data_IF_809092724033
#
_entry.id   IF_809092724033
#
_cell.length_a   1.000
_cell.length_b   1.000
_cell.length_c   1.000
_cell.angle_alpha   90.00
_cell.angle_beta   90.00
_cell.angle_gamma   90.00
#
_symmetry.space_group_name_H-M   'P 1'
#
loop_
_entity.id
_entity.type
_entity.pdbx_description
1 polymer ?
#
# COMPACT_ATOMS: atom_id res chain seq x y z
N UNK A 1 4.56 -8.33 21.95
CA UNK A 1 5.97 -8.01 21.68
C UNK A 1 6.45 -8.41 20.28
N UNK A 2 7.08 -6.80 19.48
CA UNK A 2 7.63 -7.45 18.29
C UNK A 2 8.27 -8.79 17.78
N UNK A 3 7.55 -9.94 16.64
CA UNK A 3 8.06 -10.82 16.00
C UNK A 3 9.42 -10.53 15.75
N UNK A 4 10.51 -11.31 16.07
CA UNK A 4 12.13 -11.54 15.52
C UNK A 4 12.64 -12.84 15.35
N UNK A 5 13.45 -13.27 14.08
CA UNK A 5 13.67 -14.15 13.90
C UNK A 5 12.96 -14.24 13.04
N UNK A 6 12.68 -15.72 12.78
CA UNK A 6 11.83 -16.65 12.04
C UNK A 6 10.75 -15.77 11.70
N UNK A 7 10.36 -15.19 13.14
CA UNK A 7 8.47 -15.22 13.34
C UNK A 7 8.46 -13.82 12.74
N UNK A 8 9.11 -12.92 12.29
CA UNK A 8 9.51 -11.55 11.63
C UNK A 8 9.38 -11.67 10.09
N UNK A 9 9.61 -12.95 9.75
CA UNK A 9 9.41 -12.68 8.19
C UNK A 9 8.06 -12.91 7.77
N UNK A 10 7.66 -12.19 6.39
CA UNK A 10 6.29 -12.54 6.09
C UNK A 10 5.97 -13.34 5.46
N UNK A 11 4.68 -13.89 5.45
CA UNK A 11 4.11 -14.92 5.55
C UNK A 11 2.83 -14.87 4.19
N UNK A 12 2.78 -15.27 2.98
CA UNK A 12 1.62 -15.17 2.26
C UNK A 12 0.26 -15.64 2.87
N UNK A 13 -0.17 -16.38 3.88
CA UNK A 13 -1.04 -16.59 4.26
C UNK A 13 -2.01 -15.73 5.59
N UNK A 14 -0.93 -15.02 6.26
CA UNK A 14 -0.60 -14.37 7.46
C UNK A 14 -0.51 -12.52 6.69
N UNK A 15 -0.58 -12.39 5.62
CA UNK A 15 -0.14 -11.34 4.97
C UNK A 15 -1.41 -10.69 4.55
N UNK A 16 -1.50 -9.15 4.61
CA UNK A 16 -2.48 -7.92 3.54
C UNK A 16 -1.66 -7.44 3.03
N UNK A 17 -1.51 -6.39 1.70
CA UNK A 17 -0.40 -5.78 1.23
C UNK A 17 -2.15 -4.58 0.93
N UNK A 18 -1.57 -3.20 0.93
CA UNK A 18 -1.91 -2.06 0.85
C UNK A 18 -1.16 -1.01 -0.47
N UNK A 19 -1.79 -0.79 -1.49
CA UNK A 19 -1.01 -0.39 -2.34
C UNK A 19 -1.85 1.26 -2.41
N UNK A 20 -0.94 2.82 -1.69
CA UNK A 20 -1.70 3.72 -1.25
C UNK A 20 -0.68 4.83 -2.57
N UNK A 21 -2.39 5.70 -3.28
CA UNK A 21 -1.85 6.52 -3.94
C UNK A 21 -0.90 6.38 -4.80
N UNK A 22 -0.53 5.45 -5.60
CA UNK A 22 0.23 5.16 -6.23
C UNK A 22 0.03 6.19 -8.12
N UNK A 23 -0.06 7.38 -7.78
CA UNK A 23 -1.11 8.34 -8.41
C UNK A 23 -0.01 9.36 -9.31
N UNK A 24 -0.47 9.55 -10.63
CA UNK A 24 0.46 10.72 -11.46
C UNK A 24 0.61 11.79 -10.76
N UNK A 25 0.11 12.50 -10.10
CA UNK A 25 0.22 13.70 -8.97
C UNK A 25 0.95 13.58 -8.38
N UNK A 26 1.16 12.37 -7.39
CA UNK A 26 2.20 11.80 -6.50
C UNK A 26 3.65 11.43 -7.47
N UNK A 27 3.69 11.25 -8.33
CA UNK A 27 4.75 10.65 -9.03
C UNK A 27 4.93 11.90 -9.71
N UNK A 28 4.78 12.53 -9.98
CA UNK A 28 5.05 14.32 -10.90
C UNK A 28 5.84 14.75 -9.41
N UNK A 29 6.27 14.68 -8.57
CA UNK A 29 5.98 15.09 -7.44
C UNK A 29 7.40 14.28 -6.67
N UNK A 30 7.70 13.47 -7.49
CA UNK A 30 8.65 12.40 -6.82
C UNK A 30 10.38 12.94 -6.61
N UNK A 31 10.55 12.88 -5.29
CA UNK A 31 12.38 13.41 -5.23
C UNK A 31 13.28 12.77 -5.05
N UNK A 32 12.57 11.42 -4.14
CA UNK A 32 13.45 10.11 -3.26
C UNK A 32 13.93 8.94 -4.14
N UNK A 33 13.10 9.10 -4.83
CA UNK A 33 13.68 7.95 -6.15
C UNK A 33 13.60 8.07 -7.77
N UNK A 34 13.66 7.68 -8.22
CA UNK A 34 13.50 7.58 -10.10
C UNK A 34 12.13 6.58 -9.94
N UNK A 35 11.32 8.02 -10.75
CA UNK A 35 10.03 8.22 -11.09
C UNK A 35 9.76 6.48 -11.42
N UNK A 36 10.15 6.24 -12.79
CA UNK A 36 9.88 4.96 -13.40
C UNK A 36 10.36 3.52 -13.01
N UNK A 37 11.76 3.55 -11.51
CA UNK A 37 11.75 2.48 -10.96
C UNK A 37 10.21 2.20 -9.88
N UNK A 38 9.97 3.39 -8.99
CA UNK A 38 9.07 2.88 -8.17
C UNK A 38 8.13 2.87 -8.62
N UNK A 39 7.38 2.82 -10.04
CA UNK A 39 6.37 2.27 -10.80
C UNK A 39 6.44 0.99 -11.28
N UNK A 40 7.82 0.31 -11.50
CA UNK A 40 8.38 -0.82 -11.90
C UNK A 40 8.16 -1.59 -10.56
N UNK A 41 9.13 -1.31 -9.55
CA UNK A 41 9.09 -1.78 -8.08
C UNK A 41 7.50 -1.83 -7.74
N UNK A 42 6.48 -1.16 -7.22
CA UNK A 42 5.38 -1.23 -7.10
C UNK A 42 4.36 -2.34 -7.90
N UNK A 43 4.74 -2.05 -9.39
CA UNK A 43 3.94 -3.10 -10.33
C UNK A 43 4.47 -5.06 -9.96
N UNK A 44 6.04 -4.74 -10.10
CA UNK A 44 6.48 -6.39 -9.48
C UNK A 44 5.72 -6.79 -8.07
N UNK A 45 5.99 -5.50 -6.82
CA UNK A 45 5.12 -6.20 -5.93
C UNK A 45 3.61 -6.47 -5.87
N UNK A 46 3.31 -5.88 -6.44
CA UNK A 46 1.65 -6.13 -7.32
C UNK A 46 1.27 -7.76 -7.82
N UNK A 47 2.31 -7.66 -8.62
CA UNK A 47 2.28 -8.99 -9.08
C UNK A 47 2.82 -10.49 -8.28
N UNK A 48 3.64 -9.70 -7.18
CA UNK A 48 4.34 -10.57 -6.15
C UNK A 48 3.09 -11.24 -4.94
N UNK A 49 2.84 -10.22 -5.03
CA UNK A 49 1.07 -10.41 -4.11
C UNK A 49 -0.01 -11.24 -4.69
N UNK A 50 -0.36 -11.15 -6.09
CA UNK A 50 -1.02 -11.58 -6.47
C UNK A 50 -0.71 -13.49 -6.46
N UNK A 51 0.64 -13.62 -6.86
CA UNK A 51 0.88 -14.90 -7.37
C UNK A 51 1.00 -15.83 -5.92
N UNK A 52 1.62 -15.05 -5.00
CA UNK A 52 1.42 -15.69 -3.35
C UNK A 52 0.08 -15.22 -3.07
N UNK A 53 -1.21 -15.43 -3.57
CA UNK A 53 -2.62 -15.07 -3.07
C UNK A 53 -2.61 -14.20 -1.97
N UNK A 54 -1.76 -12.90 -1.54
CA UNK A 54 -2.18 -11.46 -0.83
C UNK A 54 -3.08 -11.23 -1.39
N UNK A 55 -4.03 -10.60 -0.23
CA UNK A 55 -4.92 -9.84 -0.60
C UNK A 55 -4.59 -8.58 -0.37
N UNK A 56 -4.60 -7.69 -2.05
CA UNK A 56 -4.09 -6.74 -1.74
C UNK A 56 -5.57 -5.56 -1.89
N UNK A 57 -5.05 -4.46 -1.30
CA UNK A 57 -6.52 -4.00 -1.22
C UNK A 57 -5.70 -2.13 -1.98
N UNK A 58 -6.27 -1.74 -3.19
CA UNK A 58 -5.92 -0.43 -4.17
C UNK A 58 -6.15 0.36 -3.44
N UNK A 59 -5.99 1.93 -3.38
CA UNK A 59 -6.85 2.91 -2.66
C UNK A 59 -5.92 4.08 -3.06
N UNK A 60 -6.78 5.02 -3.57
CA UNK A 60 -6.60 6.34 -4.15
C UNK A 60 -7.02 7.73 -3.19
N UNK A 61 -5.99 8.79 -3.58
CA UNK A 61 -6.44 9.85 -3.36
C UNK A 61 -7.44 11.29 -3.79
N UNK A 62 -8.62 11.60 -3.68
CA UNK A 62 -8.83 12.37 -4.72
C UNK A 62 -8.34 12.46 -6.19
N UNK A 63 -9.40 10.99 -6.94
CA UNK A 63 -8.63 10.59 -7.95
C UNK A 63 -8.99 11.84 -9.35
N UNK A 64 -10.22 12.58 -9.13
CA UNK A 64 -10.42 13.57 -9.68
C UNK A 64 -9.22 14.80 -9.88
N UNK A 65 -8.41 14.89 -9.37
CA UNK A 65 -7.56 15.75 -8.85
C UNK A 65 -5.80 14.92 -9.25
N UNK A 66 -5.78 13.81 -8.63
CA UNK A 66 -4.44 13.17 -8.82
C UNK A 66 -4.53 12.18 -9.58
N UNK A 67 -5.56 12.04 -10.61
CA UNK A 67 -5.55 11.02 -11.54
C UNK A 67 -6.07 9.75 -10.78
N UNK A 68 -6.32 8.81 -12.03
CA UNK A 68 -6.21 7.12 -11.39
C UNK A 68 -4.90 6.39 -10.99
N UNK A 69 -5.39 5.16 -10.25
CA UNK A 69 -4.02 4.68 -10.03
C UNK A 69 -3.23 4.21 -11.24
N UNK A 70 -2.25 3.61 -11.55
CA UNK A 70 -1.21 3.64 -12.83
C UNK A 70 -1.96 2.13 -13.25
N UNK A 71 -2.19 2.19 -14.94
CA UNK A 71 -2.86 0.68 -15.00
C UNK A 71 -1.80 -0.31 -14.63
N UNK A 72 -0.41 -0.53 -14.67
CA UNK A 72 0.01 -1.74 -14.40
C UNK A 72 -0.35 -2.02 -13.18
N UNK A 73 -0.43 -0.87 -11.79
CA UNK A 73 -0.90 -1.68 -10.81
C UNK A 73 -2.02 -2.47 -11.23
N UNK A 74 -3.38 -1.37 -11.20
CA UNK A 74 -4.66 -1.89 -11.80
C UNK A 74 -4.83 -2.80 -12.49
N UNK A 75 -4.26 -3.33 -13.73
CA UNK A 75 -4.07 -4.69 -14.31
C UNK A 75 -3.91 -5.59 -13.68
N UNK A 76 -3.05 -5.98 -12.99
CA UNK A 76 -2.76 -6.87 -12.31
C UNK A 76 -3.76 -7.59 -11.61
N UNK A 77 -5.39 -6.48 -11.40
CA UNK A 77 -6.06 -7.04 -10.56
C UNK A 77 -7.06 -5.95 -11.03
N UNK A 78 -7.78 -6.31 -12.81
CA UNK A 78 -8.72 -6.11 -13.56
C UNK A 78 -10.14 -5.89 -12.43
N UNK A 79 -10.64 -7.04 -11.57
CA UNK A 79 -11.70 -7.36 -11.14
C UNK A 79 -11.60 -6.55 -10.07
N UNK A 80 -11.14 -5.93 -9.44
CA UNK A 80 -10.92 -5.17 -7.96
C UNK A 80 -11.09 -3.74 -8.18
N UNK A 81 -11.85 -2.89 -7.34
CA UNK A 81 -12.09 -1.67 -7.20
C UNK A 81 -11.02 -1.03 -6.50
N UNK A 82 -11.27 0.02 -7.21
CA UNK A 82 -9.98 1.06 -5.97
C UNK A 82 -10.83 1.98 -5.19
N UNK A 83 -10.80 2.12 -4.18
CA UNK A 83 -11.25 2.96 -3.11
C UNK A 83 -10.58 4.17 -2.71
N UNK A 84 -11.27 5.31 -3.29
CA UNK A 84 -11.08 6.34 -3.66
C UNK A 84 -11.15 6.97 -2.07
N UNK A 85 -10.23 7.87 -1.37
CA UNK A 85 -10.17 8.57 -0.44
C UNK A 85 -10.34 9.61 -0.49
N UNK A 86 -10.74 10.89 0.29
CA UNK A 86 -10.51 12.29 0.83
C UNK A 86 -9.36 12.47 1.93
N UNK A 87 -9.55 11.79 2.39
CA UNK A 87 -8.34 11.72 3.89
C UNK A 87 -7.19 11.08 3.45
N UNK A 88 -5.95 12.06 3.83
CA UNK A 88 -4.54 11.35 3.65
C UNK A 88 -4.10 10.55 4.29
N UNK A 89 -4.74 10.45 5.07
CA UNK A 89 -4.59 9.20 6.17
C UNK A 89 -5.09 7.93 5.81
N UNK A 90 -4.80 7.01 5.05
CA UNK A 90 -5.60 5.61 4.36
C UNK A 90 -6.15 5.28 5.93
N UNK A 91 -5.56 4.90 6.76
CA UNK A 91 -5.35 4.11 8.52
C UNK A 91 -7.00 4.99 8.60
N UNK A 92 -7.35 6.32 8.73
CA UNK A 92 -8.40 7.45 9.09
C UNK A 92 -9.64 7.20 8.28
N UNK A 93 -9.50 6.15 7.49
CA UNK A 93 -10.98 5.90 6.60
C UNK A 93 -11.15 4.51 6.93
N UNK A 94 -12.41 4.05 7.36
CA UNK A 94 -13.28 3.11 7.73
C UNK A 94 -13.36 2.25 6.44
N UNK A 95 -13.63 3.41 5.46
CA UNK A 95 -13.47 2.33 4.19
C UNK A 95 -12.28 0.68 3.77
N UNK A 96 -11.35 1.52 4.10
CA UNK A 96 -10.10 1.19 3.55
C UNK A 96 -9.89 -0.07 4.97
N UNK A 97 -9.98 0.43 6.34
CA UNK A 97 -9.64 -0.44 7.75
C UNK A 97 -10.26 -1.38 7.34
N UNK A 98 -11.84 -1.51 7.16
CA UNK A 98 -13.00 -2.22 7.29
C UNK A 98 -12.80 -3.56 6.59
N UNK A 99 -11.71 -3.39 5.04
CA UNK A 99 -11.49 -3.99 4.11
C UNK A 99 -10.16 -4.84 4.41
N UNK A 100 -9.35 -4.03 5.27
CA UNK A 100 -8.33 -5.13 5.71
C UNK A 100 -8.56 -5.49 6.48
N UNK A 101 -9.28 -5.28 7.74
CA UNK A 101 -9.81 -6.14 8.81
C UNK A 101 -10.32 -7.05 8.48
N UNK A 102 -11.49 -7.13 7.13
CA UNK A 102 -11.76 -8.56 7.17
C UNK A 102 -11.47 -9.58 5.90
N UNK A 103 -10.22 -9.36 6.00
CA UNK A 103 -8.95 -10.25 5.35
C UNK A 103 -8.30 -10.98 6.52
N UNK A 104 -8.78 -11.09 7.79
CA UNK A 104 -8.41 -11.78 9.01
C UNK A 104 -7.14 -11.90 9.09
N UNK A 105 -6.32 -11.53 8.14
CA UNK A 105 -4.35 -11.27 8.22
C UNK A 105 -4.03 -10.46 9.14
N UNK A 106 -2.84 -10.56 9.61
CA UNK A 106 -1.98 -9.99 11.04
C UNK A 106 -1.03 -9.22 10.16
N UNK A 107 -0.26 -9.77 9.50
CA UNK A 107 0.80 -9.18 8.61
C UNK A 107 0.19 -8.25 7.62
N UNK A 108 0.84 -6.62 7.75
CA UNK A 108 0.38 -5.34 6.93
C UNK A 108 1.58 -5.00 6.12
N UNK A 109 1.11 -4.95 4.95
CA UNK A 109 2.02 -4.85 4.23
C UNK A 109 1.69 -3.65 3.56
N UNK A 110 2.77 -2.65 2.97
CA UNK A 110 2.59 -1.22 2.72
C UNK A 110 3.41 -0.49 1.80
N UNK A 111 3.00 0.31 0.72
CA UNK A 111 3.76 0.60 0.06
C UNK A 111 2.89 2.26 -0.64
N UNK A 112 3.43 2.98 -0.99
CA UNK A 112 2.68 3.88 -1.64
C UNK A 112 3.74 5.57 -1.73
N UNK A 113 2.64 6.34 -2.63
CA UNK A 113 3.01 7.80 -2.30
C UNK A 113 1.80 8.18 -1.75
N UNK A 114 3.01 9.50 -0.90
CA UNK A 114 4.24 9.74 -0.47
C UNK A 114 4.37 8.88 0.74
N UNK A 115 5.82 8.54 0.58
CA UNK A 115 6.07 7.88 2.03
C UNK A 115 5.94 8.62 3.01
N UNK A 116 6.41 10.00 3.37
CA UNK A 116 6.36 10.85 4.40
C UNK A 116 4.90 10.92 5.00
N UNK A 117 4.18 10.80 4.23
CA UNK A 117 2.56 11.45 4.76
C UNK A 117 1.72 10.14 4.47
N UNK A 118 0.93 9.39 3.02
CA UNK A 118 0.39 8.68 2.62
C UNK A 118 0.68 7.35 3.26
N UNK A 119 2.38 6.73 3.72
CA UNK A 119 2.88 5.39 4.47
C UNK A 119 2.84 5.50 5.55
N UNK A 120 3.67 6.91 6.23
CA UNK A 120 4.16 6.79 7.47
C UNK A 120 3.26 6.59 8.53
N UNK A 121 1.91 8.11 8.15
CA UNK A 121 1.28 8.60 9.03
C UNK A 121 0.18 6.92 9.32
N UNK A 122 -0.73 6.06 8.27
CA UNK A 122 -0.74 4.79 8.53
C UNK A 122 -0.23 3.68 9.16
N UNK A 123 0.91 3.54 8.67
CA UNK A 123 1.89 2.62 9.24
C UNK A 123 2.24 3.62 10.77
N UNK A 124 2.04 4.20 11.51
CA UNK A 124 2.40 4.21 12.57
C UNK A 124 1.14 4.01 13.42
N UNK A 125 0.10 4.29 13.30
CA UNK A 125 -1.53 4.00 13.50
C UNK A 125 -1.63 2.65 13.48
N UNK A 126 -1.59 1.96 12.53
CA UNK A 126 -1.49 0.50 12.18
C UNK A 126 -0.64 -0.24 13.44
N UNK A 127 0.52 0.20 13.44
CA UNK A 127 1.33 -0.73 14.51
C UNK A 127 0.62 -0.33 16.22
N UNK A 128 0.67 1.02 16.38
CA UNK A 128 -0.45 1.45 17.88
C UNK A 128 -1.23 0.42 17.76
N UNK A 129 -2.43 -0.07 16.89
CA UNK A 129 -3.63 -0.93 17.06
C UNK A 129 -2.91 -2.31 17.19
N UNK A 130 -1.99 -2.87 17.14
CA UNK A 130 -1.14 -3.89 17.19
C UNK A 130 -1.01 -4.76 16.12
N UNK A 131 -1.05 -4.42 14.98
CA UNK A 131 -0.38 -5.03 13.62
C UNK A 131 1.20 -5.18 13.44
N UNK A 132 0.97 -6.06 12.50
CA UNK A 132 2.76 -5.87 12.65
C UNK A 132 2.67 -5.47 10.90
N UNK A 133 3.42 -4.11 10.87
CA UNK A 133 3.85 -3.47 10.12
C UNK A 133 4.98 -4.20 9.10
N UNK A 134 4.86 -3.75 7.76
CA UNK A 134 6.65 -3.41 7.04
C UNK A 134 5.87 -2.74 5.73
N UNK A 135 6.91 -1.92 5.93
CA UNK A 135 6.84 -0.72 4.49
C UNK A 135 8.04 -1.11 3.42
N UNK A 136 7.45 -1.47 2.24
CA UNK A 136 8.03 -1.53 1.35
C UNK A 136 8.65 -0.26 0.08
N UNK A 137 10.10 0.01 0.93
CA UNK A 137 10.44 1.27 0.80
C UNK A 137 10.89 1.57 -0.90
N UNK A 138 11.39 0.72 -1.55
CA UNK A 138 11.51 0.59 -3.15
C UNK A 138 10.20 0.72 -3.78
N UNK A 139 9.06 0.23 -3.40
CA UNK A 139 7.74 1.03 -4.36
C UNK A 139 7.04 1.98 -3.41
N UNK A 140 7.51 2.66 -2.83
CA UNK A 140 7.36 3.77 -2.29
C UNK A 140 7.85 4.98 -2.66
N UNK A 141 7.92 6.12 -2.14
CA UNK A 141 8.96 7.56 -2.56
C UNK A 141 8.02 8.43 -2.33
N UNK A 142 8.89 9.67 -1.66
CA UNK A 142 8.57 10.85 -1.18
C UNK A 142 9.02 12.26 -1.77
N UNK A 143 8.55 13.31 -1.69
CA UNK A 143 9.19 14.74 -2.07
C UNK A 143 10.03 15.15 -1.52
#
# INVERSE_FOLDING_TARGET
MPNNGLAALLRPEDSVLVLIDHQPYQLANLNSHDPQMAVNNATGLAKAAKAFGVPTILTSVLAERGGLIFSQITDVFPEQAVIDRTLINTWQDPKVVDVVRATGRKQLIMAGLWTEVCVAMPAIQALGEGWDVTVITDASGGT
#
